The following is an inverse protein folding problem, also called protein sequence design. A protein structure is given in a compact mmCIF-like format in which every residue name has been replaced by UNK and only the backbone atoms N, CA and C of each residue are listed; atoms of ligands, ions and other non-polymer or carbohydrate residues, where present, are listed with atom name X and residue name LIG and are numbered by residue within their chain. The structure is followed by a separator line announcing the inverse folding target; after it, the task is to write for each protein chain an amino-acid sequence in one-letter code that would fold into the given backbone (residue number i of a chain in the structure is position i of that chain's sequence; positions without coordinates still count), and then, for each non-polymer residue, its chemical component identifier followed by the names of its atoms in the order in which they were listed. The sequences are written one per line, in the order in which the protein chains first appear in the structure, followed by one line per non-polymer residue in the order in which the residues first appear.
data_IF_797263143909
#
_entry.id   IF_797263143909
#
_cell.length_a   1.000
_cell.length_b   1.000
_cell.length_c   1.000
_cell.angle_alpha   90.00
_cell.angle_beta   90.00
_cell.angle_gamma   90.00
#
_symmetry.space_group_name_H-M   'P 1'
#
loop_
_entity.id
_entity.type
_entity.pdbx_description
1 polymer ?
#
# COMPACT_ATOMS: atom_id res chain seq x y z
N UNK A 1 38.58 5.93 4.36
CA UNK A 1 37.91 5.35 3.24
C UNK A 1 36.20 5.53 4.16
N UNK A 2 35.99 7.02 4.15
CA UNK A 2 34.59 6.77 4.16
C UNK A 2 33.54 6.62 3.35
N UNK A 3 32.68 6.13 2.65
CA UNK A 3 31.88 6.29 1.57
C UNK A 3 30.53 5.90 2.18
N UNK A 4 30.34 7.42 2.41
CA UNK A 4 28.89 8.26 2.79
C UNK A 4 27.87 7.24 1.28
N UNK A 5 27.52 6.79 1.90
CA UNK A 5 26.65 5.76 1.14
C UNK A 5 25.21 6.55 1.31
N UNK A 6 24.85 7.72 0.19
CA UNK A 6 24.03 8.35 0.47
C UNK A 6 22.73 7.13 0.02
N UNK A 7 21.76 6.79 0.80
CA UNK A 7 20.42 6.54 0.67
C UNK A 7 19.84 7.22 -0.72
N UNK A 8 19.10 6.40 -1.67
CA UNK A 8 18.89 6.94 -2.83
C UNK A 8 17.19 7.08 -2.45
N UNK A 9 17.67 8.50 -3.30
CA UNK A 9 16.08 9.10 -2.84
C UNK A 9 15.05 8.50 -3.05
N UNK A 10 13.95 7.99 -1.43
CA UNK A 10 13.09 7.75 -1.75
C UNK A 10 12.28 8.02 -2.50
N UNK A 11 11.67 7.61 -3.95
CA UNK A 11 10.87 7.78 -4.53
C UNK A 11 9.34 8.35 -3.79
N UNK A 12 9.31 9.95 -3.26
CA UNK A 12 8.46 10.82 -3.33
C UNK A 12 6.83 10.29 -3.82
N UNK A 13 6.15 9.36 -2.89
CA UNK A 13 5.07 8.37 -3.03
C UNK A 13 4.17 9.87 -3.26
N UNK A 14 2.92 10.04 -4.26
CA UNK A 14 2.06 10.93 -3.76
C UNK A 14 1.63 10.83 -2.78
N UNK A 15 1.44 11.57 -1.85
CA UNK A 15 0.22 11.46 -1.09
C UNK A 15 -0.84 11.17 -0.88
N UNK A 16 -1.26 10.06 -0.61
CA UNK A 16 -2.58 8.85 -0.15
C UNK A 16 -3.48 9.90 -0.33
N UNK A 17 -4.15 9.78 -1.70
CA UNK A 17 -5.74 10.86 -1.87
C UNK A 17 -6.73 9.92 -1.17
N UNK A 18 -7.94 10.51 -0.37
CA UNK A 18 -9.04 9.33 0.01
C UNK A 18 -9.75 8.81 -0.95
N UNK A 19 -9.79 8.77 -2.38
CA UNK A 19 -9.83 8.33 -3.62
C UNK A 19 -8.99 6.78 -3.25
N UNK A 20 -7.31 7.05 -3.05
CA UNK A 20 -6.53 5.97 -3.28
C UNK A 20 -7.44 4.68 -2.07
N UNK A 21 -7.76 5.16 -0.98
CA UNK A 21 -8.10 4.44 0.37
C UNK A 21 -9.59 3.34 -0.43
N UNK A 22 -10.34 4.84 -0.86
CA UNK A 22 -11.66 3.95 -1.36
C UNK A 22 -11.61 2.97 -2.56
N UNK A 23 -10.64 3.26 -3.24
CA UNK A 23 -10.48 1.96 -4.52
C UNK A 23 -9.70 0.59 -3.49
N UNK A 24 -8.69 0.89 -2.71
CA UNK A 24 -8.82 -0.54 -1.89
C UNK A 24 -9.82 -1.17 -1.39
N UNK A 25 -10.67 -0.42 -0.56
CA UNK A 25 -11.96 -0.89 0.25
C UNK A 25 -12.21 -1.46 -0.97
N UNK A 26 -12.98 -1.02 -1.99
CA UNK A 26 -13.42 -1.29 -3.38
C UNK A 26 -13.55 -2.52 -3.88
N UNK A 27 -11.80 -2.64 -3.61
CA UNK A 27 -10.93 -3.95 -4.06
C UNK A 27 -11.18 -5.11 -2.60
N UNK A 28 -11.16 -4.58 -1.85
CA UNK A 28 -11.63 -5.40 -0.80
C UNK A 28 -13.38 -6.20 -0.85
N UNK A 29 -13.87 -5.54 -1.29
CA UNK A 29 -15.47 -6.23 -1.82
C UNK A 29 -15.95 -6.83 -2.19
N UNK A 30 -14.18 -7.42 -3.59
CA UNK A 30 -14.78 -7.99 -4.63
C UNK A 30 -13.84 -9.46 -4.43
N UNK A 31 -13.29 -9.51 -2.88
CA UNK A 31 -11.82 -10.56 -2.70
C UNK A 31 -13.04 -11.59 -2.21
N UNK A 32 -14.51 -11.47 -1.51
CA UNK A 32 -15.45 -12.87 -1.77
C UNK A 32 -15.79 -13.26 -2.97
N UNK A 33 -15.55 -12.90 -4.23
CA UNK A 33 -15.94 -13.43 -5.44
C UNK A 33 -14.26 -14.31 -6.26
N UNK A 34 -13.41 -14.27 -5.63
CA UNK A 34 -12.18 -15.14 -6.12
C UNK A 34 -12.00 -16.30 -5.35
N UNK A 35 -11.26 -16.91 -5.94
CA UNK A 35 -11.01 -18.25 -5.27
C UNK A 35 -10.66 -18.60 -4.23
N UNK A 36 -10.89 -19.39 -3.40
CA UNK A 36 -10.21 -19.03 -1.74
C UNK A 36 -8.46 -19.45 -1.66
N UNK A 37 -7.88 -19.78 -2.78
CA UNK A 37 -6.81 -19.43 -2.89
C UNK A 37 -5.80 -18.76 -3.05
N UNK A 38 -6.45 -17.46 -3.55
CA UNK A 38 -6.57 -16.17 -4.23
C UNK A 38 -6.39 -15.16 -2.75
N UNK A 39 -7.10 -15.77 -2.29
CA UNK A 39 -7.76 -14.34 -0.94
C UNK A 39 -6.26 -14.37 -0.33
N UNK A 40 -5.14 -15.26 0.37
CA UNK A 40 -4.35 -14.53 1.30
C UNK A 40 -3.42 -13.97 0.20
N UNK A 41 -3.03 -13.56 -1.08
CA UNK A 41 -2.63 -12.61 -1.75
C UNK A 41 -3.24 -11.60 -2.18
N UNK A 42 -4.31 -11.49 -2.28
CA UNK A 42 -5.11 -10.69 -2.47
C UNK A 42 -5.42 -9.26 -1.01
N UNK A 43 -5.64 -10.08 0.14
CA UNK A 43 -5.66 -9.66 1.63
C UNK A 43 -4.01 -8.69 1.77
N UNK A 44 -2.64 -9.76 1.10
CA UNK A 44 -1.60 -8.90 1.90
C UNK A 44 -1.22 -8.04 1.33
N UNK A 45 -1.66 -7.93 -0.40
CA UNK A 45 -1.10 -6.74 -1.01
C UNK A 45 -2.15 -5.76 -0.57
N UNK A 46 -3.38 -5.53 -0.30
CA UNK A 46 -4.32 -5.03 -0.03
C UNK A 46 -4.42 -4.25 1.26
N UNK A 47 -3.84 -5.16 2.63
CA UNK A 47 -3.10 -4.52 3.47
C UNK A 47 -2.16 -3.50 3.31
N UNK A 48 -1.05 -4.37 2.88
CA UNK A 48 0.46 -3.43 2.53
C UNK A 48 -0.06 -2.07 2.14
N UNK A 49 -1.18 -1.92 0.45
CA UNK A 49 -1.55 -0.65 0.32
C UNK A 49 -2.40 -0.02 1.01
N UNK A 50 -2.78 -0.40 1.81
CA UNK A 50 -4.13 0.45 2.54
C UNK A 50 -3.14 0.86 4.16
N UNK A 51 -2.04 0.15 4.21
CA UNK A 51 -1.16 0.55 5.54
C UNK A 51 -0.01 1.77 5.01
N UNK A 52 0.48 1.26 3.88
CA UNK A 52 1.30 2.58 3.54
C UNK A 52 0.51 3.81 3.30
N UNK A 53 -0.56 3.93 2.41
CA UNK A 53 -1.74 4.90 2.42
C UNK A 53 -1.90 5.86 3.73
N UNK A 54 -2.44 5.04 4.45
CA UNK A 54 -2.64 5.24 6.22
C UNK A 54 -1.32 5.92 6.95
N UNK A 55 -0.21 5.15 5.98
CA UNK A 55 0.56 6.14 7.49
C UNK A 55 1.34 7.01 6.42
N UNK A 56 1.04 7.38 5.24
CA UNK A 56 1.03 8.92 4.25
C UNK A 56 0.31 10.10 5.52
N UNK A 57 -0.79 9.47 5.29
CA UNK A 57 -1.78 10.12 5.88
C UNK A 57 -1.17 10.91 7.22
N UNK A 58 -0.73 10.21 8.26
CA UNK A 58 -0.01 10.14 9.82
C UNK A 58 1.21 10.57 9.73
N UNK A 59 1.66 11.21 8.32
CA UNK A 59 2.85 11.19 8.40
C UNK A 59 4.20 10.96 8.73
N UNK A 60 4.07 9.69 8.79
CA UNK A 60 4.76 8.40 9.15
C UNK A 60 5.72 7.93 7.91
#
# INVERSE_FOLDING_TARGET
MSSSETPPPAASEPAATPARIAEQVAALDTVGDLPLAEHAEMYQRLHTELQGALAEIDGL
#
